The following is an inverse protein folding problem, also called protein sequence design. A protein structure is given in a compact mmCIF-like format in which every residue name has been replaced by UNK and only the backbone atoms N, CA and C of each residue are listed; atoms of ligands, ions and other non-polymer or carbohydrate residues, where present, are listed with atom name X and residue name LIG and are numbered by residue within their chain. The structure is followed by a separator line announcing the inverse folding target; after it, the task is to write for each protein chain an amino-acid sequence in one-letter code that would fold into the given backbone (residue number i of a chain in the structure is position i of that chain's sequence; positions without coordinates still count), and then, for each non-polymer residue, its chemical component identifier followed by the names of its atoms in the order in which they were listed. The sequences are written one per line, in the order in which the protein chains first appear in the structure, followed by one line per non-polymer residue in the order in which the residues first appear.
data_IF_980419922563
#
_entry.id   IF_980419922563
#
_cell.length_a   1.000
_cell.length_b   1.000
_cell.length_c   1.000
_cell.angle_alpha   90.00
_cell.angle_beta   90.00
_cell.angle_gamma   90.00
#
_symmetry.space_group_name_H-M   'P 1'
#
loop_
_entity.id
_entity.type
_entity.pdbx_description
1 polymer ?
#
# COMPACT_ATOMS: atom_id res chain seq x y z
N UNK A 1 4.25 20.17 5.68
CA UNK A 1 4.96 20.30 3.94
C UNK A 1 4.22 19.21 3.68
N UNK A 2 3.35 19.45 2.37
CA UNK A 2 2.79 17.89 1.42
C UNK A 2 3.85 17.05 0.92
N UNK A 3 3.72 15.75 1.72
CA UNK A 3 4.81 15.06 1.55
C UNK A 3 4.59 14.45 -0.34
N UNK A 4 4.93 14.32 -0.83
CA UNK A 4 4.69 14.15 -2.36
C UNK A 4 4.63 12.41 -2.12
N UNK A 5 3.92 11.36 -3.52
CA UNK A 5 3.95 9.97 -3.67
C UNK A 5 5.76 9.23 -3.49
N UNK A 6 6.28 10.19 -4.83
CA UNK A 6 7.36 9.62 -4.59
C UNK A 6 8.44 9.58 -3.31
N UNK A 7 8.52 10.72 -2.78
CA UNK A 7 8.95 10.87 -1.31
C UNK A 7 8.45 9.99 -0.39
N UNK A 8 7.65 9.56 -0.47
CA UNK A 8 6.21 8.46 0.51
C UNK A 8 7.14 7.05 -0.12
N UNK A 9 7.01 6.40 -1.28
CA UNK A 9 7.81 5.27 -1.70
C UNK A 9 8.97 5.10 -1.48
N UNK A 10 9.84 6.06 -1.62
CA UNK A 10 11.07 6.05 -1.42
C UNK A 10 11.28 5.80 0.06
N UNK A 11 10.80 6.76 0.82
CA UNK A 11 10.71 6.25 1.89
C UNK A 11 10.98 5.12 3.08
N UNK A 12 9.54 4.70 2.16
CA UNK A 12 8.85 2.92 2.46
C UNK A 12 10.19 2.27 2.36
N UNK A 13 10.85 1.80 1.09
CA UNK A 13 12.00 1.00 1.36
C UNK A 13 13.46 1.40 2.13
N UNK A 14 13.33 2.60 2.41
CA UNK A 14 14.55 3.25 3.13
C UNK A 14 14.15 2.24 4.78
N UNK A 15 12.56 2.57 5.03
CA UNK A 15 12.16 2.37 6.39
C UNK A 15 11.91 0.80 6.83
N UNK A 16 11.72 -0.22 5.49
CA UNK A 16 10.99 -1.36 5.26
C UNK A 16 12.42 -2.44 4.59
N UNK A 17 13.09 -2.91 5.71
CA UNK A 17 14.14 -3.73 4.93
C UNK A 17 13.48 -4.84 3.39
N UNK A 18 12.55 -5.33 3.86
CA UNK A 18 11.81 -6.44 2.85
C UNK A 18 11.36 -5.86 1.23
N UNK A 19 11.47 -3.80 1.27
CA UNK A 19 11.11 -3.71 0.30
C UNK A 19 12.10 -2.68 -0.70
N UNK A 20 13.38 -3.18 -0.38
CA UNK A 20 14.89 -2.80 -0.77
C UNK A 20 14.98 -3.17 -1.98
N UNK A 21 14.87 -4.62 -2.03
CA UNK A 21 15.06 -5.41 -3.42
C UNK A 21 13.93 -5.03 -4.42
N UNK A 22 12.92 -4.65 -4.40
CA UNK A 22 12.05 -4.34 -5.42
C UNK A 22 12.27 -2.32 -5.41
N UNK A 23 12.68 -1.88 -4.59
CA UNK A 23 12.90 -0.58 -5.16
C UNK A 23 14.35 -0.40 -5.59
N UNK A 24 15.25 -0.93 -5.91
CA UNK A 24 16.27 -1.40 -6.42
C UNK A 24 15.68 -1.79 -8.05
N UNK A 25 14.97 -2.92 -7.81
CA UNK A 25 14.52 -3.59 -9.31
C UNK A 25 13.57 -2.62 -10.50
N UNK A 26 12.80 -1.80 -9.22
CA UNK A 26 12.25 -0.52 -10.10
C UNK A 26 13.07 0.58 -10.79
N UNK A 27 14.10 0.47 -9.93
CA UNK A 27 14.94 2.40 -10.08
C UNK A 27 15.41 1.60 -11.78
N UNK A 28 16.42 0.29 -11.23
CA UNK A 28 16.99 -0.48 -12.19
C UNK A 28 15.95 -0.31 -13.96
N UNK A 29 14.30 -0.86 -13.50
CA UNK A 29 13.90 -1.37 -15.16
C UNK A 29 12.99 0.07 -15.78
N UNK A 30 13.27 1.03 -14.68
CA UNK A 30 12.54 2.14 -14.91
C UNK A 30 14.08 3.53 -15.44
N UNK A 31 14.64 3.16 -15.57
CA UNK A 31 15.98 4.21 -15.37
C UNK A 31 16.57 4.86 -15.04
N UNK A 32 16.25 4.70 -13.47
CA UNK A 32 16.31 5.34 -12.46
C UNK A 32 14.65 6.52 -12.02
N UNK A 33 14.22 6.19 -12.74
CA UNK A 33 12.73 6.79 -12.43
C UNK A 33 12.09 5.91 -11.48
N UNK A 34 11.49 6.91 -10.49
CA UNK A 34 10.33 5.97 -9.57
C UNK A 34 9.40 6.42 -9.73
N UNK A 35 8.12 5.71 -10.21
CA UNK A 35 7.03 5.39 -10.67
C UNK A 35 5.90 4.87 -9.45
N UNK A 36 5.74 6.11 -8.96
CA UNK A 36 5.06 5.58 -7.20
C UNK A 36 4.00 4.66 -7.35
N UNK A 37 2.84 4.99 -8.53
CA UNK A 37 1.83 3.51 -8.54
C UNK A 37 2.27 2.34 -8.86
N UNK A 38 3.45 2.07 -9.33
CA UNK A 38 4.06 1.10 -9.80
C UNK A 38 4.54 0.21 -8.55
N UNK A 39 5.41 0.90 -8.14
CA UNK A 39 6.56 0.60 -6.92
C UNK A 39 5.36 0.27 -5.62
N UNK A 40 4.42 1.25 -5.10
CA UNK A 40 3.49 0.47 -4.13
C UNK A 40 2.64 -0.75 -4.61
N UNK A 41 2.56 -0.80 -5.77
CA UNK A 41 1.58 -2.08 -6.42
C UNK A 41 2.47 -3.23 -5.93
N UNK A 42 3.63 -3.35 -6.06
CA UNK A 42 5.13 -3.36 -6.07
C UNK A 42 5.06 -4.39 -4.28
N UNK A 43 4.99 -2.81 -3.94
CA UNK A 43 5.39 -3.10 -2.32
C UNK A 43 3.83 -3.84 -1.78
N UNK A 44 2.64 -3.65 -1.85
CA UNK A 44 1.32 -4.62 -1.85
C UNK A 44 2.01 -5.97 -2.19
N UNK A 45 2.13 -6.17 -3.05
CA UNK A 45 2.24 -7.45 -3.56
C UNK A 45 3.38 -8.53 -2.50
N UNK A 46 4.31 -7.98 -2.11
CA UNK A 46 5.64 -8.38 -1.52
C UNK A 46 4.58 -8.36 0.19
N UNK A 47 3.97 -7.21 0.44
CA UNK A 47 3.36 -7.28 1.94
C UNK A 47 2.23 -8.74 1.58
N UNK A 48 1.65 -8.73 0.99
CA UNK A 48 0.02 -9.82 0.78
C UNK A 48 1.06 -11.06 1.05
N UNK A 49 2.19 -11.57 0.44
CA UNK A 49 3.31 -12.57 0.31
C UNK A 49 4.13 -13.08 1.46
N UNK A 50 4.06 -11.97 2.36
CA UNK A 50 4.58 -12.06 3.46
C UNK A 50 4.35 -13.31 4.73
N UNK A 51 4.81 -13.53 5.51
CA UNK A 51 4.57 -14.65 6.50
C UNK A 51 3.36 -13.87 7.26
N UNK A 52 2.19 -15.05 7.59
CA UNK A 52 1.22 -14.37 8.72
C UNK A 52 1.81 -13.81 10.04
N UNK A 53 1.54 -12.54 10.14
CA UNK A 53 2.22 -12.15 11.61
C UNK A 53 3.34 -11.81 11.31
N UNK A 54 4.04 -11.61 10.43
CA UNK A 54 5.37 -10.50 9.59
C UNK A 54 5.41 -9.32 11.05
N UNK A 55 6.10 -8.93 11.53
CA UNK A 55 5.97 -7.63 12.27
C UNK A 55 6.67 -6.24 11.46
N UNK A 56 7.01 -6.46 10.39
CA UNK A 56 7.14 -5.65 9.18
C UNK A 56 5.80 -5.12 8.66
N UNK A 57 5.07 -6.29 8.53
CA UNK A 57 3.37 -5.64 7.58
C UNK A 57 2.93 -5.17 8.91
N UNK A 58 2.63 -5.28 9.84
CA UNK A 58 1.80 -4.58 10.78
C UNK A 58 2.37 -3.28 11.13
N UNK A 59 4.01 -2.83 10.70
CA UNK A 59 4.55 -1.97 10.63
C UNK A 59 4.54 -0.51 9.85
N UNK A 60 4.48 -1.64 8.35
CA UNK A 60 4.22 -0.80 7.04
C UNK A 60 2.26 -0.22 6.85
N UNK A 61 1.60 -1.50 7.36
CA UNK A 61 0.25 -0.78 7.44
C UNK A 61 0.23 0.61 8.76
N UNK A 62 0.83 0.39 9.37
CA UNK A 62 0.34 1.32 10.59
C UNK A 62 0.86 3.12 9.90
N UNK A 63 2.40 2.33 8.96
CA UNK A 63 2.71 4.01 8.39
C UNK A 63 1.85 4.25 6.97
N UNK A 64 1.22 3.14 6.76
CA UNK A 64 0.10 3.42 5.74
C UNK A 64 -1.03 4.39 6.37
N UNK A 65 -1.72 4.04 7.22
CA UNK A 65 -2.48 4.77 8.16
C UNK A 65 -2.15 5.99 8.81
N UNK A 66 -0.83 6.34 9.22
CA UNK A 66 -0.39 7.41 9.58
C UNK A 66 -0.04 8.48 8.80
N UNK A 67 -0.34 8.14 7.57
CA UNK A 67 -0.08 9.10 6.55
C UNK A 67 -1.29 9.18 5.41
N UNK A 68 -2.85 8.08 5.78
CA UNK A 68 -3.49 8.32 5.04
C UNK A 68 -4.59 9.33 5.69
N UNK A 69 -4.83 10.16 5.03
CA UNK A 69 -5.86 11.63 5.13
C UNK A 69 -7.24 11.30 4.40
N UNK A 70 -8.41 11.80 4.87
CA UNK A 70 -9.69 11.85 3.92
C UNK A 70 -9.50 13.19 3.59
N UNK A 71 -8.77 14.11 3.22
CA UNK A 71 -8.50 15.18 2.97
C UNK A 71 -8.10 15.20 0.87
N UNK A 72 -9.49 15.72 0.14
CA UNK A 72 -9.21 15.86 -0.96
C UNK A 72 -7.94 16.25 -1.59
N UNK A 73 -7.46 15.57 -2.53
CA UNK A 73 -6.20 16.07 -3.24
C UNK A 73 -4.89 15.71 -2.73
N UNK A 74 -4.96 14.81 -1.84
CA UNK A 74 -3.63 14.25 -1.16
C UNK A 74 -3.04 12.96 -2.16
N UNK A 75 -1.83 13.79 -3.06
CA UNK A 75 -0.80 12.47 -3.65
C UNK A 75 -0.90 11.17 -3.02
N UNK A 76 -0.34 11.83 -1.62
CA UNK A 76 -0.08 10.55 -0.85
C UNK A 76 -1.15 9.24 -0.21
N UNK A 77 -2.25 10.05 -0.37
CA UNK A 77 -3.59 8.94 0.01
C UNK A 77 -4.37 8.23 -1.54
N UNK A 78 -4.33 9.02 -2.45
CA UNK A 78 -4.62 8.83 -3.62
C UNK A 78 -3.92 7.21 -4.05
N UNK A 79 -2.41 7.46 -3.64
CA UNK A 79 -1.62 6.63 -4.39
C UNK A 79 -1.99 5.55 -3.60
N UNK A 80 -2.52 5.56 -1.81
CA UNK A 80 -2.79 4.07 -1.20
C UNK A 80 -4.28 3.91 -1.55
N UNK A 81 -4.87 4.44 -1.82
CA UNK A 81 -6.02 3.98 -2.19
C UNK A 81 -5.82 3.50 -3.56
N UNK A 82 -5.69 3.83 -4.49
CA UNK A 82 -5.20 3.39 -5.80
C UNK A 82 -4.25 2.32 -6.00
N UNK A 83 -3.33 2.30 -5.50
CA UNK A 83 -2.12 1.21 -5.99
C UNK A 83 -1.67 0.13 -4.39
N UNK A 84 -2.03 0.82 -3.35
CA UNK A 84 -2.49 -0.61 -2.02
C UNK A 84 -3.78 -0.82 -2.55
N UNK A 85 -4.87 -0.26 -1.64
CA UNK A 85 -6.04 -1.03 -1.73
C UNK A 85 -6.62 -1.47 -2.77
N UNK A 86 -6.76 -1.10 -4.06
CA UNK A 86 -7.31 -1.53 -4.64
C UNK A 86 -6.43 -2.78 -5.50
N UNK A 87 -5.29 -3.12 -5.07
CA UNK A 87 -4.14 -4.12 -5.31
C UNK A 87 -4.41 -5.10 -4.23
N UNK A 88 -5.23 -5.12 -2.87
CA UNK A 88 -5.54 -6.02 -1.93
C UNK A 88 -6.10 -6.87 -2.37
N UNK A 89 -6.02 -8.32 -1.64
CA UNK A 89 -6.88 -9.79 -2.20
C UNK A 89 -8.23 -8.87 -1.44
N UNK A 90 -9.59 -9.66 -2.42
CA UNK A 90 -11.18 -8.93 -2.05
C UNK A 90 -11.24 -9.59 -0.46
N UNK A 91 -11.94 -9.22 -0.07
CA UNK A 91 -12.80 -9.42 1.42
C UNK A 91 -13.07 -11.48 1.43
N UNK A 92 -13.68 -11.87 0.38
CA UNK A 92 -13.74 -13.04 0.14
C UNK A 92 -13.02 -14.29 0.01
N UNK A 93 -11.62 -13.71 0.21
CA UNK A 93 -10.48 -14.40 -0.07
C UNK A 93 -9.54 -13.92 0.90
N UNK A 94 -9.45 -15.65 2.02
CA UNK A 94 -9.04 -15.54 3.26
C UNK A 94 -7.12 -15.14 3.47
N UNK A 95 -6.55 -13.61 3.59
CA UNK A 95 -5.42 -13.71 3.14
C UNK A 95 -5.02 -12.83 4.89
N UNK A 96 -4.25 -13.02 5.32
CA UNK A 96 -3.63 -12.78 6.41
C UNK A 96 -3.76 -11.13 6.54
N UNK A 97 -3.72 -10.28 5.55
CA UNK A 97 -2.85 -8.99 5.35
C UNK A 97 -4.57 -7.56 5.54
N UNK A 98 -5.75 -8.57 5.08
CA UNK A 98 -6.94 -7.69 4.97
C UNK A 98 -7.45 -7.99 6.60
N UNK A 99 -7.05 -8.39 7.55
CA UNK A 99 -7.38 -9.13 8.89
C UNK A 99 -6.55 -7.91 9.47
N UNK A 100 -5.67 -7.65 9.27
CA UNK A 100 -4.68 -5.88 9.61
C UNK A 100 -4.97 -5.32 9.90
N UNK A 101 -5.56 -4.73 8.69
CA UNK A 101 -6.03 -3.59 8.30
C UNK A 101 -6.95 -2.86 9.23
N UNK A 102 -6.41 -1.58 9.54
CA UNK A 102 -7.40 -0.96 11.01
C UNK A 102 -7.53 0.52 10.10
N UNK A 103 -8.49 1.32 11.55
CA UNK A 103 -8.66 2.82 10.48
C UNK A 103 -9.29 2.95 9.69
N UNK A 104 -8.74 4.57 9.17
CA UNK A 104 -9.26 5.12 7.53
C UNK A 104 -8.86 4.24 6.45
N UNK A 105 -7.81 3.63 6.95
CA UNK A 105 -7.05 2.48 5.57
C UNK A 105 -8.23 1.01 5.31
N UNK A 106 -8.95 0.22 6.68
CA UNK A 106 -9.52 -0.24 6.32
C UNK A 106 -11.30 0.34 6.11
N UNK A 107 -11.72 1.47 6.38
CA UNK A 107 -12.92 1.63 6.25
C UNK A 107 -12.66 1.95 4.30
N UNK A 108 -11.46 2.41 3.80
CA UNK A 108 -11.68 2.92 2.61
C UNK A 108 -11.65 1.47 1.60
N UNK A 109 -10.74 0.64 2.52
CA UNK A 109 -10.92 -0.87 1.61
C UNK A 109 -12.41 -1.20 1.71
N UNK A 110 -13.14 -1.30 2.94
CA UNK A 110 -14.85 -1.75 2.77
C UNK A 110 -15.47 -0.38 1.84
N UNK A 111 -15.00 0.16 1.49
CA UNK A 111 -15.99 1.18 0.96
C UNK A 111 -15.44 0.53 -0.85
N UNK A 112 -14.25 0.22 -1.49
CA UNK A 112 -13.54 -0.13 -2.51
C UNK A 112 -14.41 -1.31 -3.06
N UNK A 113 -14.09 -2.21 -2.12
CA UNK A 113 -14.60 -3.66 -2.00
C UNK A 113 -16.09 -3.97 -2.00
N UNK A 114 -16.71 -3.04 -1.61
CA UNK A 114 -18.55 -2.92 -1.70
C UNK A 114 -18.97 -2.20 -2.94
N UNK A 115 -18.15 -1.59 -3.97
CA UNK A 115 -18.94 -1.14 -4.67
C UNK A 115 -18.41 -2.03 -5.60
N UNK A 116 -17.30 -2.97 -5.83
CA UNK A 116 -17.05 -3.88 -6.40
C UNK A 116 -18.13 -5.21 -6.54
N UNK A 117 -19.20 -4.98 -5.81
CA UNK A 117 -19.77 -6.22 -5.35
C UNK A 117 -21.35 -6.00 -5.05
N UNK A 118 -22.16 -4.89 -6.37
CA UNK A 118 -23.08 -5.12 -6.30
C UNK A 118 -24.85 -6.33 -6.31
N UNK A 119 -23.95 -7.37 -6.68
CA UNK A 119 -24.91 -8.56 -6.93
C UNK A 119 -24.48 -10.22 -5.88
N UNK A 120 -23.81 -9.80 -5.03
CA UNK A 120 -23.56 -10.89 -3.98
C UNK A 120 -24.36 -10.92 -2.81
#
# INVERSE_FOLDING_TARGET
MVKSAISFVSEMADKFTPLRAAYVEHLDDNFGEVLPHLLMADYCRIAVTAKPRDLWVNKFLSELEDNFSDQEDDDVSNLIAVSFIEHLPPPNEAHSITSQLEGKVKQQYDITFRQISPFA
#
